data_IF_470142635750
#
_entry.id   IF_470142635750
#
_cell.length_a   1.000
_cell.length_b   1.000
_cell.length_c   1.000
_cell.angle_alpha   90.00
_cell.angle_beta   90.00
_cell.angle_gamma   90.00
#
_symmetry.space_group_name_H-M   'P 1'
#
loop_
_entity.id
_entity.type
_entity.pdbx_description
1 polymer ?
#
# COMPACT_ATOMS: atom_id res chain seq x y z
N UNK A 1 -13.11 6.26 39.45
CA UNK A 1 -12.26 6.79 38.18
C UNK A 1 -11.89 5.39 37.56
N UNK A 2 -11.96 5.69 36.28
CA UNK A 2 -11.40 5.24 34.63
C UNK A 2 -10.38 5.40 34.15
N UNK A 3 -9.34 4.84 34.44
CA UNK A 3 -7.49 5.70 33.73
C UNK A 3 -8.18 5.52 32.59
N UNK A 4 -8.09 6.83 32.12
CA UNK A 4 -8.06 7.31 30.39
C UNK A 4 -6.57 6.55 29.61
N UNK A 5 -6.96 5.31 28.69
CA UNK A 5 -5.72 5.45 28.19
C UNK A 5 -5.02 6.31 27.53
N UNK A 6 -3.79 6.68 28.08
CA UNK A 6 -3.00 7.46 27.69
C UNK A 6 -3.07 7.68 26.17
N UNK A 7 -3.37 8.28 24.58
CA UNK A 7 -3.08 8.42 23.86
C UNK A 7 -1.78 8.45 23.21
N UNK A 8 -1.12 7.22 23.56
CA UNK A 8 0.39 7.07 23.31
C UNK A 8 0.52 7.02 21.47
N UNK A 9 -0.24 7.07 20.60
CA UNK A 9 -0.37 7.16 18.88
C UNK A 9 0.01 8.65 18.66
N UNK A 10 -0.81 9.83 19.41
CA UNK A 10 -0.18 10.79 19.06
C UNK A 10 1.12 11.41 19.23
N UNK A 11 1.56 10.90 20.50
CA UNK A 11 3.11 11.11 20.53
C UNK A 11 3.99 10.35 19.85
N UNK A 12 3.48 9.12 19.53
CA UNK A 12 4.27 8.09 18.53
C UNK A 12 4.70 8.56 17.00
N UNK A 13 3.69 9.75 16.39
CA UNK A 13 3.79 10.15 15.06
C UNK A 13 4.72 11.31 15.04
N UNK A 14 4.45 12.42 16.52
CA UNK A 14 4.97 13.54 16.79
C UNK A 14 6.61 13.74 16.94
N UNK A 15 6.72 11.97 17.83
CA UNK A 15 8.13 11.92 17.85
C UNK A 15 8.90 11.24 16.77
N UNK A 16 8.17 10.59 16.04
CA UNK A 16 8.81 9.97 14.67
C UNK A 16 9.18 10.66 13.60
N UNK A 17 8.42 12.01 13.48
CA UNK A 17 8.64 13.19 13.21
C UNK A 17 9.21 13.95 12.85
N UNK A 18 9.75 14.26 14.48
CA UNK A 18 10.63 15.05 15.05
C UNK A 18 12.30 14.57 14.60
N UNK A 19 12.17 13.23 15.39
CA UNK A 19 13.63 12.31 14.71
C UNK A 19 13.45 12.11 12.79
N UNK A 20 12.56 12.32 12.21
CA UNK A 20 13.21 12.23 10.71
C UNK A 20 13.47 13.52 11.10
N UNK A 21 13.14 14.64 11.72
CA UNK A 21 13.13 16.21 11.21
C UNK A 21 14.81 15.90 11.27
N UNK A 22 15.73 15.82 12.64
CA UNK A 22 16.65 15.83 13.32
C UNK A 22 17.51 15.34 12.49
N UNK A 23 17.35 14.02 12.11
CA UNK A 23 17.97 13.48 11.42
C UNK A 23 18.40 13.82 9.89
N UNK A 24 17.55 14.64 9.24
CA UNK A 24 17.50 14.90 7.88
C UNK A 24 17.95 16.25 8.47
N UNK A 25 18.11 17.08 9.16
CA UNK A 25 18.97 18.40 9.45
C UNK A 25 20.27 17.75 10.01
N UNK A 26 20.60 17.14 10.57
CA UNK A 26 22.17 16.42 11.01
C UNK A 26 22.83 15.22 9.71
N UNK A 27 22.19 14.88 8.38
CA UNK A 27 22.39 14.76 7.34
C UNK A 27 22.94 16.13 6.20
N UNK A 28 21.90 17.08 6.74
CA UNK A 28 22.70 18.13 5.53
C UNK A 28 23.71 19.24 6.45
N UNK A 29 23.66 18.89 7.65
CA UNK A 29 24.64 19.36 8.59
C UNK A 29 26.17 18.57 8.86
N UNK A 30 26.17 17.78 8.45
CA UNK A 30 26.98 16.50 9.31
C UNK A 30 27.34 15.76 7.92
N UNK A 31 29.00 16.50 7.37
CA UNK A 31 29.19 15.58 6.36
C UNK A 31 29.87 13.88 6.47
N UNK A 32 29.74 12.83 5.80
CA UNK A 32 30.31 12.03 5.89
C UNK A 32 29.69 10.79 6.22
N UNK A 33 30.25 9.61 7.62
CA UNK A 33 29.84 8.41 8.52
C UNK A 33 28.59 9.09 9.16
N UNK A 34 28.36 9.93 9.72
CA UNK A 34 27.27 10.42 10.76
C UNK A 34 26.21 10.61 10.09
N UNK A 35 26.44 10.98 8.90
CA UNK A 35 25.04 11.42 7.84
C UNK A 35 24.34 10.00 7.53
N UNK A 36 25.13 9.21 7.17
CA UNK A 36 24.66 7.58 6.94
C UNK A 36 24.31 7.06 8.06
N UNK A 37 24.63 6.78 9.76
CA UNK A 37 24.17 6.39 10.88
C UNK A 37 22.93 7.18 11.23
N UNK A 38 22.79 8.51 10.80
CA UNK A 38 21.49 8.64 11.32
C UNK A 38 20.13 8.89 10.07
N UNK A 39 20.73 8.44 9.49
CA UNK A 39 19.70 7.48 8.11
C UNK A 39 19.53 6.34 8.18
N UNK A 40 20.31 5.40 8.93
CA UNK A 40 20.24 3.99 9.33
C UNK A 40 18.74 4.22 10.81
N UNK A 41 19.24 5.09 11.49
CA UNK A 41 18.19 5.12 13.11
C UNK A 41 16.92 5.77 12.42
N UNK A 42 16.99 6.41 11.61
CA UNK A 42 15.23 7.21 10.97
C UNK A 42 14.78 5.86 10.32
N UNK A 43 15.61 5.07 9.31
CA UNK A 43 15.06 4.18 8.88
C UNK A 43 14.42 2.69 9.86
N UNK A 44 15.05 2.85 10.40
CA UNK A 44 15.00 1.76 11.68
C UNK A 44 13.80 2.19 12.60
N UNK A 45 13.44 3.47 12.91
CA UNK A 45 12.29 3.93 13.50
C UNK A 45 11.19 4.18 12.98
N UNK A 46 11.31 4.56 12.10
CA UNK A 46 10.53 4.54 10.43
C UNK A 46 9.49 3.11 10.20
N UNK A 47 10.60 2.07 10.40
CA UNK A 47 10.28 0.90 9.96
C UNK A 47 9.30 0.11 11.39
N UNK A 48 10.31 0.34 12.46
CA UNK A 48 9.32 -0.11 13.88
C UNK A 48 8.18 0.75 13.74
N UNK A 49 8.16 1.63 13.24
CA UNK A 49 6.36 2.09 13.66
C UNK A 49 5.40 1.67 12.22
N UNK A 50 6.40 2.18 11.22
CA UNK A 50 4.82 0.68 10.24
C UNK A 50 4.62 -0.68 10.72
N UNK A 51 5.88 -1.22 11.82
CA UNK A 51 5.03 -2.38 12.09
C UNK A 51 4.39 -2.38 13.26
N UNK A 52 4.19 -1.81 13.96
CA UNK A 52 3.21 -1.56 14.72
C UNK A 52 2.14 -0.39 13.85
N UNK A 53 2.11 -0.15 12.76
CA UNK A 53 0.58 0.08 12.51
C UNK A 53 0.03 -0.86 11.59
N UNK A 54 0.75 -1.56 11.14
CA UNK A 54 0.46 -2.97 9.95
C UNK A 54 -0.41 -3.39 11.25
N UNK A 55 0.24 -3.57 12.43
CA UNK A 55 -0.20 -5.18 13.46
C UNK A 55 -1.84 -4.53 13.84
N UNK A 56 -2.36 -2.83 13.61
CA UNK A 56 -3.59 -2.72 13.99
C UNK A 56 -4.34 -2.54 12.78
N UNK A 57 -4.15 -3.23 11.81
CA UNK A 57 -5.33 -3.72 10.68
C UNK A 57 -6.05 -2.46 9.69
N UNK A 58 -5.42 -1.58 10.25
CA UNK A 58 -6.44 0.12 9.49
C UNK A 58 -5.57 -0.01 8.02
N UNK A 59 -5.86 -0.18 6.91
CA UNK A 59 -5.25 -0.39 5.45
C UNK A 59 -5.16 1.32 5.69
N UNK A 60 -5.52 2.09 5.63
CA UNK A 60 -5.29 3.47 5.70
C UNK A 60 -3.61 3.76 6.71
N UNK A 61 -4.04 3.81 7.84
CA UNK A 61 -2.83 3.28 8.72
C UNK A 61 -1.50 2.83 7.87
N UNK A 62 -2.20 1.69 7.18
CA UNK A 62 -0.79 1.16 6.80
C UNK A 62 -0.44 2.11 4.94
N UNK A 63 -0.76 2.22 4.54
CA UNK A 63 -0.69 3.12 3.39
C UNK A 63 -0.49 4.59 3.66
N UNK A 64 -0.43 5.27 4.95
CA UNK A 64 0.00 5.99 5.24
C UNK A 64 1.59 6.53 5.21
N UNK A 65 1.50 5.03 6.57
CA UNK A 65 3.13 4.69 6.79
C UNK A 65 4.04 4.59 5.93
N UNK A 66 3.39 3.81 4.30
CA UNK A 66 4.43 3.09 3.51
C UNK A 66 4.56 4.63 2.83
N UNK A 67 3.40 5.42 2.50
CA UNK A 67 3.77 6.48 2.06
C UNK A 67 4.85 7.70 2.56
N UNK A 68 4.91 7.52 4.37
CA UNK A 68 6.03 8.41 4.85
C UNK A 68 7.43 7.28 4.74
N UNK A 69 7.31 6.40 4.32
CA UNK A 69 8.57 5.57 4.57
C UNK A 69 9.31 5.77 2.85
N UNK A 70 8.49 5.88 1.92
CA UNK A 70 8.91 6.22 0.64
C UNK A 70 9.21 8.09 0.61
N UNK A 71 8.37 8.75 1.12
CA UNK A 71 8.65 9.98 1.05
C UNK A 71 10.08 10.08 1.67
N UNK A 72 10.43 9.74 2.62
CA UNK A 72 11.74 9.70 3.56
C UNK A 72 12.49 9.27 2.76
N UNK A 73 12.58 8.20 2.09
CA UNK A 73 13.97 7.22 1.24
C UNK A 73 13.89 8.82 0.24
N UNK A 74 13.14 9.18 -0.15
CA UNK A 74 13.30 10.14 -1.66
C UNK A 74 13.79 10.93 -1.12
N UNK A 75 13.40 11.98 0.00
CA UNK A 75 14.04 12.95 0.48
C UNK A 75 15.84 12.73 0.68
N UNK A 76 15.67 12.22 1.61
CA UNK A 76 17.59 11.32 2.08
C UNK A 76 17.71 11.65 0.53
N UNK A 77 17.52 10.11 -0.13
CA UNK A 77 18.81 9.78 -1.72
C UNK A 77 18.70 11.21 -1.93
N UNK A 78 17.98 11.71 -2.45
CA UNK A 78 18.17 13.43 -3.19
C UNK A 78 18.76 14.58 -2.17
N UNK A 79 18.70 14.42 -1.08
CA UNK A 79 19.53 14.69 -0.14
C UNK A 79 20.54 15.06 -0.01
N UNK A 80 21.45 13.16 -0.09
CA UNK A 80 22.71 12.95 -0.65
C UNK A 80 23.34 13.27 -1.72
N UNK A 81 22.38 12.64 -2.89
CA UNK A 81 22.93 13.71 -3.94
C UNK A 81 23.58 14.90 -3.99
N UNK A 82 22.68 16.05 -3.46
CA UNK A 82 22.39 17.11 -3.68
C UNK A 82 24.39 17.82 -2.58
N UNK A 83 24.03 17.04 -1.61
CA UNK A 83 25.30 17.16 -0.62
C UNK A 83 26.75 16.44 -1.34
N UNK A 84 26.29 15.54 -2.11
CA UNK A 84 27.66 14.51 -2.75
C UNK A 84 28.27 16.28 -3.98
N UNK A 85 27.29 16.65 -4.70
CA UNK A 85 27.37 17.29 -5.63
C UNK A 85 28.34 18.58 -5.00
N UNK A 86 28.14 18.82 -3.48
CA UNK A 86 29.07 20.04 -3.03
C UNK A 86 30.55 19.37 -2.50
N UNK A 87 30.34 18.34 -1.69
CA UNK A 87 31.47 17.73 -1.49
C UNK A 87 32.30 17.06 -2.61
N UNK A 88 31.95 16.49 -3.72
CA UNK A 88 32.65 16.32 -4.84
C UNK A 88 32.20 16.29 -5.96
N UNK A 89 32.47 17.36 -6.56
CA UNK A 89 32.28 17.80 -7.55
C UNK A 89 32.68 16.68 -8.89
N UNK A 90 33.70 16.34 -8.61
CA UNK A 90 34.24 15.57 -10.00
C UNK A 90 33.50 14.33 -9.91
N UNK A 91 32.75 14.01 -8.89
CA UNK A 91 31.86 13.11 -9.24
C UNK A 91 30.73 13.10 -9.78
N UNK A 92 30.07 14.43 -9.37
CA UNK A 92 28.99 14.84 -9.90
C UNK A 92 29.46 15.13 -11.35
N UNK A 93 30.23 15.95 -11.91
CA UNK A 93 30.22 15.91 -13.34
C UNK A 93 30.58 15.02 -14.53
N UNK A 94 31.12 13.72 -13.83
CA UNK A 94 30.79 12.28 -14.24
C UNK A 94 29.51 11.49 -14.42
N UNK A 95 28.42 12.03 -13.47
CA UNK A 95 27.26 11.16 -12.77
C UNK A 95 26.55 11.93 -14.31
N UNK A 96 26.57 13.25 -14.46
CA UNK A 96 25.68 13.89 -15.14
C UNK A 96 26.47 14.78 -16.71
N UNK A 97 28.23 14.83 -16.63
CA UNK A 97 28.31 15.42 -17.70
C UNK A 97 28.50 14.64 -19.32
N UNK A 98 28.74 14.89 -20.08
CA UNK A 98 29.46 14.12 -21.10
C UNK A 98 30.70 13.76 -21.65
N UNK A 99 31.10 12.58 -21.66
CA UNK A 99 32.41 12.03 -22.18
C UNK A 99 32.82 12.94 -23.26
N UNK A 100 33.94 13.65 -22.76
CA UNK A 100 34.49 14.22 -24.22
C UNK A 100 35.91 14.18 -24.47
N UNK A 101 36.78 15.00 -25.59
CA UNK A 101 38.46 15.18 -25.61
C UNK A 101 38.47 16.16 -25.35
N UNK A 102 39.02 16.52 -24.27
CA UNK A 102 39.28 18.32 -24.04
C UNK A 102 40.96 18.35 -24.51
N UNK A 103 40.84 19.25 -25.17
CA UNK A 103 42.65 19.76 -25.62
C UNK A 103 42.73 20.85 -24.43
N UNK A 104 43.93 20.54 -23.90
CA UNK A 104 44.53 21.38 -22.74
C UNK A 104 45.79 22.46 -23.32
N UNK A 105 45.47 23.88 -23.12
CA UNK A 105 46.77 24.35 -23.10
C UNK A 105 47.46 24.49 -22.06
N UNK A 106 48.51 25.07 -22.37
CA UNK A 106 49.39 25.06 -20.92
C UNK A 106 49.48 25.86 -19.60
N UNK A 107 48.30 26.20 -19.34
CA UNK A 107 48.21 26.93 -18.49
C UNK A 107 47.31 26.22 -17.23
N UNK A 108 48.15 24.76 -16.99
CA UNK A 108 47.52 24.65 -15.26
C UNK A 108 48.21 25.33 -14.14
N UNK A 109 46.72 25.27 -13.18
CA UNK A 109 47.40 25.89 -11.85
C UNK A 109 47.42 24.75 -11.24
N UNK A 110 48.30 24.37 -10.25
CA UNK A 110 48.37 23.87 -9.27
C UNK A 110 47.35 23.82 -7.88
N UNK A 111 46.97 23.38 -7.44
CA UNK A 111 45.77 23.31 -6.40
C UNK A 111 47.24 22.84 -5.30
N UNK A 112 47.87 24.25 -4.81
CA UNK A 112 49.11 24.28 -3.80
C UNK A 112 47.88 23.70 -2.16
N UNK A 113 47.35 23.12 -2.25
CA UNK A 113 46.34 22.46 -1.22
C UNK A 113 47.35 21.63 -0.20
N UNK A 114 47.89 22.38 0.91
CA UNK A 114 48.41 21.37 2.20
C UNK A 114 47.22 21.12 3.29
N UNK A 115 46.02 20.51 2.71
CA UNK A 115 44.63 19.74 3.47
C UNK A 115 45.23 18.77 4.41
N UNK A 116 45.64 19.20 5.24
CA UNK A 116 45.87 18.02 7.04
C UNK A 116 45.82 17.17 6.18
N UNK A 117 46.25 15.88 5.83
CA UNK A 117 46.36 14.53 5.67
C UNK A 117 46.62 14.13 4.36
N UNK A 118 45.97 15.01 3.41
CA UNK A 118 46.31 14.14 1.87
C UNK A 118 47.01 15.49 1.10
N UNK A 119 47.87 14.98 0.19
CA UNK A 119 48.49 15.58 -0.69
C UNK A 119 46.94 15.89 -2.32
N UNK A 120 46.49 16.95 -2.23
CA UNK A 120 45.78 16.92 -3.58
C UNK A 120 46.85 17.21 -5.25
N UNK A 121 47.15 16.10 -5.29
CA UNK A 121 47.61 15.89 -6.56
C UNK A 121 46.66 16.21 -7.91
N UNK A 122 46.06 17.53 -7.91
CA UNK A 122 44.99 17.94 -8.45
C UNK A 122 45.60 19.16 -9.45
N UNK A 123 45.34 19.45 -10.55
CA UNK A 123 46.07 21.05 -11.04
C UNK A 123 44.33 20.75 -11.80
N UNK A 124 44.23 22.34 -11.99
CA UNK A 124 43.26 23.11 -13.05
C UNK A 124 43.82 23.64 -14.03
N UNK A 125 43.61 23.46 -15.12
CA UNK A 125 43.98 23.60 -16.30
C UNK A 125 43.26 25.00 -17.17
N UNK A 126 43.44 26.05 -17.00
CA UNK A 126 42.07 26.84 -18.00
C UNK A 126 42.13 26.85 -19.60
N UNK A 127 40.90 27.46 -19.75
CA UNK A 127 41.31 27.30 -22.04
C UNK A 127 41.23 26.45 -22.24
N UNK A 128 41.08 25.36 -21.77
CA UNK A 128 40.52 24.06 -22.50
C UNK A 128 39.62 24.26 -22.74
N UNK A 129 39.57 23.28 -24.25
CA UNK A 129 39.04 23.27 -25.58
C UNK A 129 37.84 21.90 -25.84
N UNK A 130 36.69 21.87 -25.67
CA UNK A 130 36.42 20.47 -26.39
C UNK A 130 34.94 21.14 -26.91
N UNK A 131 34.37 19.40 -27.50
CA UNK A 131 33.55 19.75 -28.90
C UNK A 131 32.47 18.86 -27.58
N UNK A 132 31.08 19.83 -27.65
CA UNK A 132 30.02 19.51 -26.86
C UNK A 132 28.58 19.78 -27.85
N UNK A 133 27.84 18.80 -28.43
CA UNK A 133 26.69 19.07 -28.55
C UNK A 133 27.25 19.88 -30.17
N UNK A 134 28.11 19.20 -31.00
CA UNK A 134 28.60 20.11 -32.19
C UNK A 134 29.04 21.62 -32.24
N UNK A 135 29.11 22.04 -31.27
CA UNK A 135 29.97 23.16 -30.98
C UNK A 135 30.68 23.50 -29.99
N UNK A 136 31.93 24.19 -30.77
CA UNK A 136 33.36 24.46 -29.44
C UNK A 136 32.78 25.03 -28.29
N UNK A 137 33.76 24.39 -27.10
CA UNK A 137 33.66 25.06 -25.61
C UNK A 137 34.49 25.55 -25.12
N UNK A 138 34.89 26.37 -24.94
CA UNK A 138 36.11 26.51 -24.07
C UNK A 138 36.06 26.83 -22.36
N UNK A 139 36.91 26.41 -21.88
CA UNK A 139 36.58 26.07 -20.15
C UNK A 139 37.42 25.60 -19.36
N UNK A 140 37.26 24.83 -17.68
CA UNK A 140 38.49 24.52 -17.29
C UNK A 140 38.14 23.03 -17.02
N UNK A 141 39.59 22.21 -17.41
CA UNK A 141 39.77 21.12 -16.83
C UNK A 141 40.60 20.37 -15.86
N UNK A 142 40.04 19.59 -14.75
CA UNK A 142 40.46 19.67 -13.65
C UNK A 142 41.40 17.90 -13.70
N UNK A 143 42.80 17.94 -14.01
CA UNK A 143 43.50 16.66 -14.00
C UNK A 143 44.44 16.55 -12.87
N UNK A 144 45.06 15.43 -13.01
CA UNK A 144 45.30 15.08 -11.73
C UNK A 144 46.77 15.42 -12.32
N UNK A 145 48.17 15.97 -11.78
CA UNK A 145 49.52 16.55 -11.77
C UNK A 145 50.03 15.47 -12.50
N UNK A 146 49.99 13.83 -12.28
CA UNK A 146 50.69 13.19 -12.67
C UNK A 146 50.46 12.63 -13.68
N UNK A 147 48.85 13.27 -14.38
CA UNK A 147 48.75 13.03 -15.85
C UNK A 147 49.13 13.77 -16.99
N UNK A 148 49.73 15.11 -15.91
CA UNK A 148 50.28 15.85 -17.24
C UNK A 148 51.53 16.02 -17.97
N UNK A 149 51.53 16.09 -18.80
CA UNK A 149 52.97 15.57 -20.03
C UNK A 149 54.20 16.58 -19.45
N UNK A 150 55.38 16.12 -19.11
CA UNK A 150 56.49 17.29 -18.44
C UNK A 150 56.85 17.73 -19.59
N UNK A 151 56.34 17.81 -20.63
CA UNK A 151 56.44 18.25 -21.93
C UNK A 151 56.29 19.95 -21.98
N UNK A 152 55.23 20.37 -20.92
CA UNK A 152 54.77 21.19 -20.99
C UNK A 152 53.49 21.81 -22.12
N UNK A 153 53.96 21.25 -23.39
CA UNK A 153 53.18 21.20 -24.53
C UNK A 153 51.32 21.09 -24.02
N UNK A 154 51.02 21.02 -25.45
CA UNK A 154 49.24 20.98 -25.33
C UNK A 154 49.11 19.58 -25.92
N UNK A 155 48.11 18.98 -24.66
CA UNK A 155 48.06 17.57 -24.75
C UNK A 155 46.12 16.98 -24.61
N UNK A 156 45.94 16.09 -24.72
CA UNK A 156 44.22 15.48 -24.79
C UNK A 156 44.30 14.86 -23.62
N UNK A 157 43.28 15.04 -22.94
CA UNK A 157 42.47 14.17 -21.82
C UNK A 157 41.18 14.17 -21.87
N UNK A 158 40.42 12.67 -21.89
CA UNK A 158 39.33 12.39 -21.73
C UNK A 158 38.86 12.52 -20.74
N UNK A 159 37.93 13.27 -20.65
CA UNK A 159 36.88 14.35 -19.41
C UNK A 159 35.61 14.20 -19.56
N UNK A 160 35.07 14.04 -18.19
CA UNK A 160 33.22 14.34 -17.92
C UNK A 160 33.54 15.53 -17.94
N UNK A 161 32.59 16.30 -19.19
CA UNK A 161 32.04 18.14 -19.36
C UNK A 161 30.56 18.20 -18.36
N UNK A 162 30.66 19.14 -18.28
CA UNK A 162 29.21 19.88 -17.53
C UNK A 162 29.56 20.81 -17.61
N UNK A 163 28.72 21.97 -18.66
CA UNK A 163 28.78 23.08 -19.40
C UNK A 163 30.20 23.60 -19.21
N UNK A 164 30.86 24.25 -18.66
CA UNK A 164 32.22 25.21 -19.26
C UNK A 164 32.96 24.32 -18.50
N UNK A 165 32.93 23.18 -17.38
CA UNK A 165 33.76 22.23 -15.79
C UNK A 165 33.93 21.08 -16.73
N UNK A 166 35.00 20.35 -17.14
CA UNK A 166 35.33 19.03 -17.10
C UNK A 166 36.53 18.97 -16.29
N UNK A 167 36.25 16.85 -15.66
CA UNK A 167 36.88 16.25 -14.74
C UNK A 167 37.70 15.13 -15.73
N UNK A 168 39.15 15.27 -15.66
CA UNK A 168 39.62 13.73 -16.30
C UNK A 168 39.13 12.35 -15.65
N UNK A 169 39.41 11.58 -16.84
CA UNK A 169 38.81 10.21 -15.94
C UNK A 169 39.64 9.12 -15.68
N UNK A 170 40.82 9.84 -15.23
CA UNK A 170 41.78 9.14 -14.42
C UNK A 170 41.95 9.46 -12.77
N UNK A 171 40.71 10.12 -12.47
CA UNK A 171 40.35 10.06 -11.21
C UNK A 171 39.25 9.07 -10.51
N UNK A 172 39.37 7.75 -11.89
CA UNK A 172 38.09 7.33 -11.04
C UNK A 172 38.79 6.09 -10.03
N UNK A 173 38.55 6.79 -8.88
CA UNK A 173 38.02 5.52 -8.09
C UNK A 173 36.77 4.85 -8.22
N UNK A 174 37.08 3.22 -7.88
CA UNK A 174 35.61 2.48 -8.24
C UNK A 174 34.63 3.14 -7.34
N UNK A 175 33.68 3.72 -7.26
CA UNK A 175 32.30 4.08 -6.93
C UNK A 175 31.47 3.28 -7.30
N UNK A 176 30.89 2.51 -6.31
CA UNK A 176 29.55 1.90 -6.71
C UNK A 176 28.55 2.96 -7.45
N UNK A 177 27.75 1.55 -8.13
CA UNK A 177 26.96 2.37 -9.54
C UNK A 177 25.84 2.40 -9.25
N UNK A 178 25.51 2.47 -7.74
CA UNK A 178 24.25 3.23 -7.37
C UNK A 178 24.44 4.72 -7.21
N UNK A 179 25.62 5.18 -7.09
CA UNK A 179 25.81 6.95 -6.66
C UNK A 179 25.40 7.62 -7.53
N UNK A 180 25.64 7.41 -9.17
CA UNK A 180 25.18 8.56 -9.59
C UNK A 180 23.93 8.52 -10.32
N UNK A 181 23.15 7.75 -10.02
CA UNK A 181 21.24 8.11 -10.11
C UNK A 181 20.89 8.95 -9.24
N UNK A 182 21.62 9.06 -7.92
CA UNK A 182 21.12 10.09 -6.36
C UNK A 182 21.87 11.06 -6.94
N UNK A 183 22.77 11.75 -7.55
CA UNK A 183 23.65 12.86 -7.65
C UNK A 183 23.26 13.52 -9.16
N UNK A 184 22.36 12.79 -9.70
CA UNK A 184 21.74 13.48 -10.58
C UNK A 184 19.93 13.86 -10.56
N UNK A 185 19.67 13.35 -9.47
CA UNK A 185 17.84 13.94 -9.24
C UNK A 185 17.81 14.68 -8.81
N UNK A 186 16.69 15.32 -9.94
CA UNK A 186 16.49 16.66 -9.96
C UNK A 186 15.98 17.30 -8.51
N UNK A 187 16.09 18.10 -8.12
CA UNK A 187 15.90 18.89 -6.34
C UNK A 187 14.15 18.88 -6.26
N UNK A 188 13.43 18.79 -7.39
CA UNK A 188 12.05 18.74 -6.75
C UNK A 188 11.16 17.48 -6.57
N UNK A 189 12.31 16.50 -6.57
CA UNK A 189 12.19 14.96 -5.81
C UNK A 189 12.41 15.24 -4.62
N UNK A 190 12.99 16.01 -3.76
CA UNK A 190 13.00 16.62 -2.37
C UNK A 190 11.87 16.71 -2.02
N UNK A 191 11.27 18.05 -2.61
CA UNK A 191 10.41 18.72 -2.02
C UNK A 191 8.83 17.37 -2.16
N UNK A 192 9.03 16.75 -3.41
CA UNK A 192 7.97 15.82 -3.27
C UNK A 192 7.82 14.61 -2.13
N UNK A 193 9.52 13.70 -1.88
CA UNK A 193 9.78 13.15 -0.82
C UNK A 193 9.02 14.17 0.63
N UNK A 194 9.39 15.02 0.84
CA UNK A 194 9.19 15.96 2.14
C UNK A 194 8.14 15.83 1.80
N UNK A 195 7.25 16.46 1.15
CA UNK A 195 5.43 16.60 0.64
C UNK A 195 4.65 15.21 0.74
N UNK A 196 5.34 13.76 0.70
CA UNK A 196 4.64 12.93 1.02
C UNK A 196 5.23 12.37 2.83
N UNK A 197 6.78 12.70 2.92
CA UNK A 197 7.14 12.60 4.29
C UNK A 197 5.73 13.20 5.68
N UNK A 198 6.18 14.79 4.89
CA UNK A 198 5.63 15.17 6.38
C UNK A 198 3.83 15.77 5.46
N UNK A 199 3.19 16.12 4.44
CA UNK A 199 2.05 16.27 3.78
C UNK A 199 1.23 15.41 4.39
N UNK A 200 1.39 13.80 4.04
CA UNK A 200 0.55 12.50 4.37
C UNK A 200 -0.01 13.19 5.67
N UNK A 201 0.66 12.90 6.44
CA UNK A 201 -0.09 12.68 8.00
C UNK A 201 -0.09 14.17 8.49
N UNK A 202 0.46 15.58 7.94
CA UNK A 202 -0.51 16.48 8.45
C UNK A 202 -2.01 16.92 7.68
N UNK A 203 -1.87 16.08 6.32
CA UNK A 203 -3.39 15.69 5.31
C UNK A 203 -4.36 14.94 6.91
N UNK A 204 -3.69 13.83 7.36
CA UNK A 204 -4.44 12.99 7.96
C UNK A 204 -4.60 13.52 9.52
N UNK A 205 -4.16 14.77 9.70
CA UNK A 205 -4.29 15.18 11.11
C UNK A 205 -5.52 16.12 10.53
N UNK A 206 -5.58 16.75 9.50
CA UNK A 206 -6.66 17.63 8.88
C UNK A 206 -7.65 17.16 8.40
N UNK A 207 -7.77 16.17 8.48
CA UNK A 207 -9.14 15.20 8.24
C UNK A 207 -9.77 15.68 9.39
N UNK A 208 -11.01 16.12 10.00
CA UNK A 208 -11.69 16.54 10.58
C UNK A 208 -12.04 15.15 11.73
N UNK A 209 -10.86 15.96 13.03
CA UNK A 209 -11.30 14.48 14.07
C UNK A 209 -12.33 14.05 13.96
N UNK A 210 -12.43 12.63 13.97
CA UNK A 210 -13.88 12.18 14.25
C UNK A 210 -14.85 13.17 15.10
N UNK A 211 -15.88 13.93 15.29
CA UNK A 211 -16.40 14.21 16.18
C UNK A 211 -16.83 13.11 16.63
N UNK A 212 -16.45 12.46 18.39
CA UNK A 212 -17.36 11.95 18.59
C UNK A 212 -18.80 11.46 18.54
N UNK A 213 -18.68 9.96 17.68
CA UNK A 213 -19.63 9.55 16.89
C UNK A 213 -20.30 8.81 17.68
N UNK A 214 -21.09 9.03 18.48
CA UNK A 214 -21.83 8.54 19.71
C UNK A 214 -23.50 9.23 19.32
N UNK A 215 -23.49 10.47 18.60
CA UNK A 215 -24.85 11.02 18.61
C UNK A 215 -25.20 11.62 17.54
N UNK A 216 -24.39 11.37 16.21
CA UNK A 216 -25.20 11.43 14.88
C UNK A 216 -24.96 10.10 13.63
N UNK A 217 -25.53 9.38 14.70
CA UNK A 217 -26.57 7.74 14.20
C UNK A 217 -27.50 8.67 13.33
N UNK A 218 -27.25 8.74 11.92
CA UNK A 218 -29.08 8.82 11.36
C UNK A 218 -28.61 8.95 9.50
N UNK A 219 -27.46 9.64 9.24
CA UNK A 219 -27.29 9.61 7.70
C UNK A 219 -25.61 9.21 7.65
N UNK A 220 -25.84 7.90 6.98
CA UNK A 220 -24.79 7.34 6.09
C UNK A 220 -24.45 7.43 4.74
N UNK A 221 -24.11 8.52 4.72
CA UNK A 221 -23.74 9.58 2.98
C UNK A 221 -23.02 7.96 2.45
N UNK A 222 -23.76 7.30 1.43
CA UNK A 222 -22.81 6.41 0.49
C UNK A 222 -21.32 6.82 -0.24
N UNK A 223 -21.31 8.27 0.12
CA UNK A 223 -19.76 8.26 -0.73
C UNK A 223 -18.80 7.75 0.18
N UNK A 224 -18.67 7.74 1.27
CA UNK A 224 -17.40 6.82 2.14
C UNK A 224 -17.03 5.53 1.89
N UNK A 225 -17.79 4.52 1.15
CA UNK A 225 -17.40 3.06 0.47
C UNK A 225 -16.61 3.54 -0.75
N UNK A 226 -16.70 4.22 -1.85
CA UNK A 226 -15.90 4.92 -2.90
C UNK A 226 -14.68 5.85 -2.59
N UNK A 227 -14.29 6.21 -1.86
CA UNK A 227 -13.06 7.08 -1.57
C UNK A 227 -11.95 6.72 -1.55
N UNK A 228 -12.13 5.68 -0.75
CA UNK A 228 -10.63 4.80 -0.30
C UNK A 228 -9.91 3.98 -1.83
N UNK A 229 -10.71 3.24 -2.66
CA UNK A 229 -10.07 2.88 -3.69
C UNK A 229 -9.90 4.30 -4.81
N UNK A 230 -10.70 4.94 -4.69
CA UNK A 230 -9.82 5.73 -5.89
C UNK A 230 -9.19 6.83 -5.50
N UNK A 231 -8.81 6.92 -4.40
CA UNK A 231 -7.50 7.38 -3.32
C UNK A 231 -6.44 6.60 -3.81
N UNK A 232 -6.51 5.16 -3.78
CA UNK A 232 -5.67 4.30 -4.58
C UNK A 232 -5.16 4.38 -5.75
N UNK A 233 -5.96 4.48 -6.06
CA UNK A 233 -6.07 4.64 -7.94
C UNK A 233 -5.02 6.16 -8.36
N UNK A 234 -5.67 7.12 -7.64
CA UNK A 234 -5.08 8.13 -8.25
C UNK A 234 -3.29 7.88 -7.58
N UNK A 235 -2.81 7.49 -6.40
CA UNK A 235 -1.71 8.03 -5.90
C UNK A 235 -0.99 6.65 -6.66
N UNK A 236 -1.60 5.48 -7.53
CA UNK A 236 -0.92 4.60 -7.82
C UNK A 236 -0.31 5.28 -9.63
N UNK A 237 -1.72 5.68 -9.86
CA UNK A 237 -1.64 6.67 -11.17
C UNK A 237 -0.09 7.76 -11.38
N UNK A 238 -0.03 8.58 -10.04
CA UNK A 238 0.89 10.06 -9.45
C UNK A 238 2.22 9.04 -9.75
N UNK A 239 2.41 7.23 -8.98
CA UNK A 239 3.40 6.71 -8.93
C UNK A 239 4.02 6.25 -10.71
N UNK A 240 3.46 5.52 -11.12
CA UNK A 240 2.86 5.29 -12.32
C UNK A 240 3.80 6.58 -13.58
N UNK A 241 3.19 7.87 -13.54
CA UNK A 241 3.96 8.85 -14.53
C UNK A 241 5.18 9.13 -13.73
N UNK A 242 5.61 8.88 -12.55
CA UNK A 242 6.38 9.23 -11.83
C UNK A 242 7.65 8.16 -12.80
N UNK A 243 7.55 6.76 -12.51
CA UNK A 243 7.78 5.75 -12.86
C UNK A 243 8.86 5.76 -14.31
N UNK A 244 7.83 6.46 -15.77
CA UNK A 244 7.95 6.45 -16.98
C UNK A 244 9.06 7.39 -16.80
N UNK A 245 9.06 8.66 -16.29
CA UNK A 245 10.01 9.44 -16.25
C UNK A 245 11.63 9.17 -15.77
N UNK A 246 11.54 7.99 -14.88
CA UNK A 246 12.73 7.88 -14.26
C UNK A 246 13.17 6.68 -15.48
N UNK A 247 12.27 6.28 -16.50
CA UNK A 247 12.81 5.32 -17.28
C UNK A 247 13.15 5.65 -18.58
N UNK A 248 12.95 7.09 -19.08
CA UNK A 248 13.17 7.84 -20.31
C UNK A 248 14.31 8.62 -20.31
N UNK A 249 14.90 8.49 -18.83
CA UNK A 249 16.28 8.92 -18.30
C UNK A 249 17.49 7.82 -18.90
N UNK A 250 17.32 6.58 -19.11
CA UNK A 250 18.73 5.81 -19.27
C UNK A 250 18.58 4.90 -18.16
N UNK A 251 17.21 5.01 -16.77
CA UNK A 251 17.99 3.84 -15.54
C UNK A 251 16.82 2.78 -15.90
N UNK A 252 17.26 1.74 -16.19
CA UNK A 252 16.01 0.32 -16.45
C UNK A 252 15.73 -0.17 -15.38
N UNK A 253 16.12 -0.74 -14.01
CA UNK A 253 15.92 -1.36 -13.14
C UNK A 253 14.68 -0.68 -12.33
N UNK A 254 15.27 0.02 -11.72
CA UNK A 254 14.53 0.65 -10.64
C UNK A 254 13.35 1.33 -11.27
N UNK A 255 13.13 2.01 -11.85
CA UNK A 255 12.24 2.18 -12.80
C UNK A 255 11.18 1.44 -13.04
N UNK A 256 11.98 0.43 -13.55
CA UNK A 256 11.04 -1.05 -14.12
C UNK A 256 10.24 -1.20 -12.80
N UNK A 257 11.14 -1.51 -11.59
CA UNK A 257 10.57 -2.20 -9.99
C UNK A 257 9.30 -1.19 -9.60
N UNK A 258 9.62 0.24 -9.40
CA UNK A 258 8.65 0.95 -9.20
C UNK A 258 7.47 1.18 -9.90
N UNK A 259 7.34 1.14 -11.41
CA UNK A 259 6.21 1.14 -12.33
C UNK A 259 5.86 -0.73 -11.78
N UNK A 260 6.15 -1.62 -11.79
CA UNK A 260 5.17 -2.65 -11.83
C UNK A 260 4.85 -2.73 -10.44
N UNK A 261 5.40 -2.13 -8.57
CA UNK A 261 4.86 -2.57 -7.83
C UNK A 261 3.20 -1.13 -7.75
N UNK A 262 3.58 -0.23 -8.62
CA UNK A 262 2.58 1.13 -9.33
C UNK A 262 1.45 0.32 -10.07
N UNK A 263 2.04 -0.39 -10.55
CA UNK A 263 0.57 -1.01 -11.64
C UNK A 263 -0.13 -2.28 -10.45
N UNK A 264 0.69 -2.76 -10.12
CA UNK A 264 -0.09 -4.22 -8.84
C UNK A 264 -0.84 -3.59 -7.94
N UNK A 265 -0.45 -2.16 -7.35
CA UNK A 265 -1.44 -1.35 -6.51
C UNK A 265 -2.42 -0.90 -7.32
N UNK A 266 -2.37 -0.49 -8.46
CA UNK A 266 -3.33 0.13 -9.17
C UNK A 266 -4.57 -0.76 -9.48
N UNK A 267 -3.86 -1.96 -10.14
CA UNK A 267 -4.57 -3.62 -10.16
C UNK A 267 -5.41 -3.84 -9.11
N UNK A 268 -5.01 -3.79 -8.21
CA UNK A 268 -5.66 -4.71 -6.52
C UNK A 268 -6.69 -2.83 -6.74
N UNK A 269 -6.60 -1.95 -6.71
CA UNK A 269 -7.69 -1.04 -6.41
C UNK A 269 -8.68 -1.19 -7.35
N UNK A 270 -8.12 -0.97 -8.67
CA UNK A 270 -8.67 -1.07 -9.82
C UNK A 270 -9.76 -2.32 -9.43
N UNK A 271 -9.30 -3.35 -9.85
CA UNK A 271 -9.90 -4.49 -9.30
C UNK A 271 -10.99 -4.52 -8.04
N UNK A 272 -10.81 -4.16 -7.24
CA UNK A 272 -11.65 -3.95 -6.26
C UNK A 272 -12.88 -2.78 -6.19
N UNK A 273 -12.35 -1.92 -7.00
CA UNK A 273 -13.48 -0.71 -7.34
C UNK A 273 -14.29 -1.83 -8.42
N UNK A 274 -13.90 -2.25 -9.66
CA UNK A 274 -15.03 -2.94 -10.23
C UNK A 274 -15.42 -4.35 -9.96
N UNK A 275 -14.97 -4.83 -8.78
CA UNK A 275 -15.60 -5.73 -8.11
C UNK A 275 -16.91 -5.40 -7.29
N UNK A 276 -17.10 -3.84 -6.74
CA UNK A 276 -17.77 -3.48 -5.61
C UNK A 276 -18.76 -3.08 -6.58
N UNK A 277 -18.45 -2.73 -7.97
CA UNK A 277 -19.33 -2.21 -8.64
C UNK A 277 -19.79 -2.95 -9.56
N UNK A 278 -19.77 -3.88 -10.10
CA UNK A 278 -20.16 -5.75 -10.56
C UNK A 278 -20.60 -6.06 -9.91
N UNK A 279 -20.21 -6.28 -8.20
CA UNK A 279 -21.49 -6.68 -7.18
C UNK A 279 -22.37 -6.03 -7.08
N UNK A 280 -22.68 -4.56 -6.79
CA UNK A 280 -24.00 -4.03 -7.10
C UNK A 280 -25.10 -3.88 -7.77
N UNK A 281 -24.19 -3.57 -9.15
CA UNK A 281 -25.00 -3.61 -10.32
C UNK A 281 -25.63 -5.16 -10.48
N UNK A 282 -24.81 -6.61 -10.39
CA UNK A 282 -25.00 -7.28 -10.68
C UNK A 282 -25.97 -7.99 -9.70
N UNK A 283 -26.05 -7.33 -8.26
CA UNK A 283 -27.11 -7.46 -7.30
C UNK A 283 -28.29 -7.04 -7.80
N UNK A 284 -28.43 -6.17 -8.12
CA UNK A 284 -29.29 -5.31 -8.50
C UNK A 284 -30.55 -5.65 -9.26
N UNK A 285 -28.99 -6.29 -10.90
CA UNK A 285 -29.68 -6.97 -11.79
C UNK A 285 -30.42 -8.27 -11.62
N UNK A 286 -29.79 -8.79 -10.66
CA UNK A 286 -30.41 -10.34 -9.94
C UNK A 286 -31.65 -9.90 -9.41
N UNK A 287 -31.91 -9.33 -8.22
CA UNK A 287 -32.74 -9.09 -7.63
C UNK A 287 -33.95 -8.51 -8.76
N UNK A 288 -34.04 -7.80 -9.49
CA UNK A 288 -34.54 -7.50 -10.69
C UNK A 288 -35.22 -8.27 -11.59
N UNK A 289 -34.56 -9.35 -12.17
CA UNK A 289 -34.90 -10.62 -12.91
C UNK A 289 -35.96 -11.39 -12.12
N UNK A 290 -35.73 -11.67 -11.18
CA UNK A 290 -36.34 -12.71 -10.02
C UNK A 290 -37.23 -12.09 -9.47
N UNK A 291 -37.50 -10.62 -9.45
CA UNK A 291 -38.83 -9.94 -8.54
C UNK A 291 -38.31 -9.80 -7.23
N UNK A 292 -37.50 -9.94 -7.05
CA UNK A 292 -36.49 -9.72 -5.24
C UNK A 292 -36.30 -8.53 -5.21
N UNK A 293 -36.44 -7.70 -4.07
CA UNK A 293 -35.78 -6.49 -3.71
C UNK A 293 -34.40 -6.58 -3.12
N UNK A 294 -33.79 -5.32 -3.65
CA UNK A 294 -32.70 -4.84 -3.61
C UNK A 294 -32.29 -3.57 -2.69
N UNK A 295 -31.79 -3.63 -1.90
CA UNK A 295 -31.28 -2.46 -1.06
C UNK A 295 -29.77 -2.39 -1.16
N UNK A 296 -28.80 -0.97 -1.53
CA UNK A 296 -27.61 -0.66 -1.74
C UNK A 296 -27.53 -0.76 -0.67
N UNK A 297 -27.90 -0.18 0.67
CA UNK A 297 -27.28 -0.10 2.25
C UNK A 297 -28.25 -0.36 3.01
N UNK A 298 -28.46 -1.14 3.99
CA UNK A 298 -29.10 -1.23 5.65
C UNK A 298 -28.05 -1.38 6.44
N UNK A 299 -28.13 -0.30 7.15
CA UNK A 299 -27.25 0.07 8.53
C UNK A 299 -27.28 -0.43 9.47
N UNK A 300 -28.51 -1.53 9.80
CA UNK A 300 -29.06 -2.08 10.96
C UNK A 300 -28.98 -3.56 10.56
N UNK A 301 -29.29 -4.25 9.32
CA UNK A 301 -29.90 -5.37 9.12
C UNK A 301 -29.04 -6.55 9.59
N UNK A 302 -27.44 -6.77 9.82
CA UNK A 302 -26.36 -7.30 10.74
C UNK A 302 -27.45 -7.14 12.16
N UNK A 303 -27.22 -6.23 12.99
CA UNK A 303 -27.58 -6.17 13.73
C UNK A 303 -29.22 -6.64 14.44
N UNK A 304 -30.08 -6.56 13.49
CA UNK A 304 -31.46 -7.00 13.88
C UNK A 304 -32.04 -8.31 13.19
N UNK A 305 -30.47 -8.76 12.43
CA UNK A 305 -31.27 -10.32 12.17
C UNK A 305 -30.71 -11.26 13.60
N UNK A 306 -30.42 -10.60 14.87
CA UNK A 306 -29.84 -11.81 16.15
C UNK A 306 -29.02 -12.43 15.28
N UNK A 307 -28.07 -12.92 14.61
CA UNK A 307 -27.50 -14.03 14.69
C UNK A 307 -26.14 -13.36 15.54
N UNK A 308 -25.54 -13.84 16.30
CA UNK A 308 -24.17 -14.07 16.87
C UNK A 308 -23.00 -13.57 16.45
N UNK A 309 -22.82 -14.45 15.26
CA UNK A 309 -21.88 -13.60 14.27
C UNK A 309 -21.91 -12.66 13.69
N UNK A 310 -23.09 -11.68 13.80
CA UNK A 310 -23.20 -10.29 13.52
C UNK A 310 -23.03 -9.77 14.88
N UNK A 311 -23.17 -9.84 16.05
CA UNK A 311 -22.96 -9.59 17.28
C UNK A 311 -21.82 -8.03 17.02
N UNK A 312 -20.53 -8.32 16.82
CA UNK A 312 -19.11 -7.94 16.73
C UNK A 312 -19.02 -7.61 15.15
N UNK A 313 -20.09 -7.40 14.20
CA UNK A 313 -19.71 -7.03 12.96
C UNK A 313 -19.99 -5.87 13.06
N UNK A 314 -19.54 -5.11 11.73
CA UNK A 314 -19.22 -3.30 11.68
C UNK A 314 -20.66 -2.91 11.06
N UNK A 315 -21.26 -2.31 11.55
CA UNK A 315 -22.80 -1.70 11.40
C UNK A 315 -22.81 -1.60 10.12
N UNK A 316 -24.02 -1.98 9.60
CA UNK A 316 -24.08 -2.01 8.05
C UNK A 316 -23.82 -2.97 7.24
N UNK A 317 -25.11 -3.43 6.55
CA UNK A 317 -24.98 -4.53 5.31
C UNK A 317 -25.10 -3.55 4.12
N UNK A 318 -24.69 -3.92 3.08
CA UNK A 318 -24.42 -3.31 1.59
C UNK A 318 -24.74 -4.79 0.44
N UNK A 319 -25.44 -3.94 -0.48
CA UNK A 319 -25.86 -4.46 -1.72
C UNK A 319 -26.67 -5.74 -1.41
N UNK A 320 -27.24 -5.83 -0.74
CA UNK A 320 -28.94 -6.30 0.20
C UNK A 320 -29.82 -6.71 -0.86
N UNK A 321 -30.02 -8.24 -1.22
CA UNK A 321 -31.22 -8.93 -2.21
C UNK A 321 -31.64 -9.70 -0.95
N UNK A 322 -32.78 -9.47 -0.99
CA UNK A 322 -34.20 -9.86 0.13
C UNK A 322 -35.46 -10.51 -1.24
N UNK A 323 -35.37 -11.97 -0.79
CA UNK A 323 -36.93 -12.05 -1.11
C UNK A 323 -37.11 -13.61 -0.78
N UNK A 324 -38.28 -14.57 -1.63
CA UNK A 324 -38.85 -15.82 -1.09
C UNK A 324 -38.03 -16.44 -2.57
N UNK A 325 -37.82 -17.90 -2.37
CA UNK A 325 -37.39 -18.44 -3.38
C UNK A 325 -37.59 -20.08 -2.93
N UNK A 326 -38.77 -20.60 -3.69
CA UNK A 326 -39.53 -22.33 -3.46
C UNK A 326 -39.88 -22.03 -2.05
N UNK A 327 -40.75 -21.10 -1.88
CA UNK A 327 -41.48 -20.52 -0.78
C UNK A 327 -40.74 -20.30 0.70
N UNK A 328 -39.29 -20.66 0.65
CA UNK A 328 -38.82 -20.17 1.90
C UNK A 328 -37.98 -18.41 1.41
N UNK A 329 -37.95 -17.88 2.44
CA UNK A 329 -37.74 -16.79 2.82
C UNK A 329 -35.57 -16.56 2.80
N UNK A 330 -34.85 -15.58 2.29
CA UNK A 330 -33.84 -16.12 1.99
C UNK A 330 -33.22 -13.92 1.93
N UNK A 331 -31.84 -14.27 2.20
CA UNK A 331 -31.28 -13.11 2.37
C UNK A 331 -29.70 -13.18 1.60
N UNK A 332 -29.65 -12.18 1.03
CA UNK A 332 -27.69 -12.15 0.43
C UNK A 332 -27.44 -10.84 0.71
N UNK A 333 -26.07 -10.58 1.80
CA UNK A 333 -25.75 -9.18 1.95
C UNK A 333 -24.29 -8.95 2.11
N UNK A 334 -23.90 -7.86 1.60
CA UNK A 334 -21.85 -8.20 2.16
C UNK A 334 -21.81 -7.22 3.23
N UNK A 335 -21.19 -7.60 4.31
CA UNK A 335 -21.32 -6.65 5.52
C UNK A 335 -19.83 -6.97 5.63
N UNK A 336 -19.16 -6.48 6.87
CA UNK A 336 -17.52 -6.25 7.28
C UNK A 336 -17.64 -6.80 8.55
N UNK A 337 -16.48 -7.82 8.66
CA UNK A 337 -16.26 -8.28 9.65
C UNK A 337 -15.41 -8.02 10.60
N UNK A 338 -15.47 -8.75 12.21
CA UNK A 338 -14.62 -7.58 13.01
C UNK A 338 -13.24 -7.06 12.77
N UNK A 339 -12.80 -7.50 11.82
CA UNK A 339 -11.12 -7.39 11.47
C UNK A 339 -11.73 -6.37 10.10
N UNK A 340 -12.69 -6.08 9.73
CA UNK A 340 -12.76 -5.42 8.68
C UNK A 340 -12.95 -6.00 7.19
N UNK A 341 -12.78 -7.28 6.91
CA UNK A 341 -12.86 -7.89 5.48
C UNK A 341 -14.06 -8.05 5.45
N UNK A 342 -15.09 -7.55 4.00
CA UNK A 342 -15.87 -7.51 3.44
C UNK A 342 -16.46 -9.12 3.11
N UNK A 343 -16.96 -9.40 3.79
CA UNK A 343 -17.48 -10.74 3.24
C UNK A 343 -19.02 -11.05 2.52
N UNK A 344 -19.01 -11.67 1.56
CA UNK A 344 -20.52 -12.04 1.08
C UNK A 344 -21.44 -12.86 2.24
N UNK A 345 -22.59 -12.70 2.75
CA UNK A 345 -23.25 -14.03 3.26
C UNK A 345 -24.60 -14.37 2.62
N UNK A 346 -24.76 -15.51 2.45
CA UNK A 346 -26.24 -16.27 1.54
C UNK A 346 -26.92 -16.51 3.26
N UNK A 347 -27.98 -15.89 3.29
CA UNK A 347 -28.66 -16.70 4.55
C UNK A 347 -30.04 -17.10 4.11
N UNK A 348 -30.64 -18.02 4.92
CA UNK A 348 -32.70 -18.55 4.09
C UNK A 348 -32.81 -19.06 5.89
N UNK A 349 -34.06 -18.70 5.76
CA UNK A 349 -34.93 -18.89 7.13
C UNK A 349 -35.22 -20.44 7.19
N UNK A 350 -35.19 -20.68 8.16
CA UNK A 350 -35.82 -22.43 8.31
C UNK A 350 -36.80 -21.88 8.63
N UNK A 351 -37.95 -23.28 8.69
CA UNK A 351 -39.16 -23.07 9.32
C UNK A 351 -39.27 -23.11 10.33
N UNK A 352 -38.58 -24.05 11.20
CA UNK A 352 -38.76 -24.39 12.63
C UNK A 352 -37.14 -23.72 13.22
N UNK A 353 -36.98 -22.65 13.89
CA UNK A 353 -35.79 -21.93 14.75
C UNK A 353 -35.07 -23.61 15.46
N UNK A 354 -33.75 -24.01 14.78
CA UNK A 354 -33.43 -24.68 15.94
C UNK A 354 -33.06 -24.00 17.41
N UNK A 355 -33.00 -25.13 18.50
CA UNK A 355 -32.94 -24.38 19.77
C UNK A 355 -31.27 -24.37 20.36
N UNK A 356 -30.80 -23.45 20.53
CA UNK A 356 -29.52 -23.84 21.05
C UNK A 356 -28.66 -22.65 20.45
N UNK A 357 -27.12 -23.10 20.59
CA UNK A 357 -26.50 -22.30 20.40
C UNK A 357 -25.66 -22.31 19.07
N UNK A 358 -25.59 -21.30 18.21
CA UNK A 358 -25.42 -22.27 16.98
C UNK A 358 -24.13 -22.86 16.64
N UNK A 359 -24.47 -23.60 15.61
CA UNK A 359 -23.19 -24.72 15.03
C UNK A 359 -22.85 -24.74 13.66
N UNK A 360 -22.11 -25.45 13.25
CA UNK A 360 -21.43 -25.74 11.84
C UNK A 360 -20.95 -27.01 11.18
N UNK A 361 -21.86 -27.41 10.24
CA UNK A 361 -21.62 -28.47 9.30
C UNK A 361 -20.99 -28.31 8.19
N UNK A 362 -19.67 -29.04 8.06
CA UNK A 362 -18.81 -28.93 7.50
C UNK A 362 -18.14 -30.31 7.40
N UNK A 363 -18.14 -30.86 5.64
CA UNK A 363 -17.60 -32.07 5.24
C UNK A 363 -18.17 -33.24 6.28
N UNK A 364 -19.61 -33.63 6.33
CA UNK A 364 -20.23 -34.52 7.30
C UNK A 364 -19.69 -34.40 9.25
N UNK A 365 -18.94 -33.33 9.44
CA UNK A 365 -18.78 -32.97 10.99
C UNK A 365 -19.67 -31.95 10.87
N UNK A 366 -20.28 -31.98 12.59
CA UNK A 366 -20.59 -31.13 13.69
C UNK A 366 -19.74 -30.49 14.09
N UNK A 367 -19.77 -29.03 14.36
CA UNK A 367 -18.81 -28.18 15.17
C UNK A 367 -19.42 -27.13 15.65
N UNK A 368 -18.77 -26.72 16.87
CA UNK A 368 -19.28 -26.18 17.28
C UNK A 368 -19.22 -25.73 18.75
N UNK A 369 -18.73 -24.69 19.38
CA UNK A 369 -18.45 -24.31 20.95
C UNK A 369 -19.75 -24.91 21.91
N UNK A 370 -19.89 -26.01 22.49
CA UNK A 370 -21.52 -25.87 23.51
C UNK A 370 -22.32 -26.82 22.81
N UNK A 371 -22.69 -27.19 21.65
CA UNK A 371 -23.56 -27.48 20.92
C UNK A 371 -24.01 -28.94 21.96
N UNK A 372 -25.16 -28.75 21.91
CA UNK A 372 -26.18 -29.48 23.40
C UNK A 372 -26.17 -30.93 22.40
N UNK A 373 -25.74 -31.83 23.85
CA UNK A 373 -26.13 -33.61 22.65
C UNK A 373 -27.15 -33.67 22.24
N UNK A 374 -28.32 -33.10 22.57
CA UNK A 374 -29.86 -33.43 22.11
C UNK A 374 -29.75 -32.68 20.13
N UNK A 375 -28.95 -32.24 20.01
CA UNK A 375 -28.38 -31.40 18.48
C UNK A 375 -27.64 -32.64 18.11
N UNK A 376 -26.73 -32.61 18.51
CA UNK A 376 -25.59 -33.94 18.16
C UNK A 376 -26.36 -35.42 17.89
N UNK A 377 -27.12 -36.12 18.82
CA UNK A 377 -28.14 -37.03 18.57
C UNK A 377 -29.00 -36.66 17.62
N UNK A 378 -29.50 -35.45 17.50
CA UNK A 378 -30.92 -35.21 16.12
C UNK A 378 -29.83 -35.09 15.13
N UNK A 379 -28.65 -34.55 14.61
CA UNK A 379 -27.65 -34.66 13.51
C UNK A 379 -26.95 -35.45 13.20
N UNK A 380 -27.45 -36.86 13.23
CA UNK A 380 -26.64 -38.23 13.16
C UNK A 380 -25.76 -37.95 11.63
N UNK A 381 -24.93 -38.82 11.43
CA UNK A 381 -23.86 -38.86 10.44
C UNK A 381 -24.28 -39.08 9.00
N UNK A 382 -25.66 -39.93 8.89
CA UNK A 382 -26.54 -39.84 7.87
C UNK A 382 -27.12 -38.29 7.38
N UNK A 383 -27.49 -37.74 8.28
CA UNK A 383 -28.26 -36.50 8.32
C UNK A 383 -27.33 -35.26 7.93
N UNK A 384 -25.38 -35.49 8.70
CA UNK A 384 -24.95 -34.69 7.98
C UNK A 384 -23.95 -34.82 6.89
N UNK A 385 -24.04 -36.18 6.80
CA UNK A 385 -23.70 -36.36 5.05
C UNK A 385 -24.39 -35.93 3.96
N UNK A 386 -25.93 -36.30 4.34
CA UNK A 386 -27.36 -35.53 3.51
C UNK A 386 -27.10 -34.13 3.30
N UNK A 387 -26.27 -33.39 4.46
CA UNK A 387 -26.59 -31.52 4.13
C UNK A 387 -24.95 -31.52 3.38
N UNK A 388 -24.57 -31.87 3.61
CA UNK A 388 -23.15 -31.77 3.16
C UNK A 388 -22.83 -31.90 1.58
N UNK A 389 -23.87 -33.18 1.13
CA UNK A 389 -23.79 -33.60 -0.27
C UNK A 389 -25.29 -32.02 -0.93
N UNK A 390 -25.57 -32.05 0.27
CA UNK A 390 -26.89 -30.48 -0.49
C UNK A 390 -25.57 -29.52 -0.66
N UNK A 391 -25.13 -29.12 0.46
CA UNK A 391 -24.55 -27.72 0.16
C UNK A 391 -22.98 -28.46 0.69
N UNK A 392 -21.75 -28.15 -0.62
CA UNK A 392 -20.54 -28.32 -0.20
C UNK A 392 -19.60 -27.30 0.33
N UNK A 393 -20.35 -26.72 0.83
CA UNK A 393 -19.71 -25.42 1.61
C UNK A 393 -19.70 -25.56 2.99
N UNK A 394 -18.85 -25.38 4.03
CA UNK A 394 -19.50 -25.11 5.12
C UNK A 394 -20.55 -24.49 5.48
N UNK A 395 -21.92 -24.71 6.50
CA UNK A 395 -23.19 -24.16 6.66
C UNK A 395 -22.97 -23.74 7.76
N UNK A 396 -23.42 -22.72 8.67
CA UNK A 396 -23.50 -22.19 9.53
C UNK A 396 -25.44 -22.06 10.16
N UNK A 397 -25.64 -22.77 11.32
CA UNK A 397 -27.35 -23.03 11.53
C UNK A 397 -27.12 -21.74 13.16
N UNK A 398 -27.40 -20.85 13.26
CA UNK A 398 -28.14 -19.75 14.46
C UNK A 398 -29.25 -19.33 14.53
N UNK A 399 -29.77 -19.84 15.19
CA UNK A 399 -31.02 -20.26 15.85
C UNK A 399 -32.72 -20.49 13.97
N UNK A 400 -33.06 -19.37 13.66
CA UNK A 400 -34.49 -19.20 12.57
C UNK A 400 -33.17 -19.11 11.33
N UNK A 401 -31.60 -19.42 11.40
CA UNK A 401 -31.14 -18.49 9.77
C UNK A 401 -30.15 -20.31 9.88
N UNK A 402 -30.28 -20.69 8.57
CA UNK A 402 -28.91 -21.25 7.68
C UNK A 402 -28.11 -20.32 6.78
N UNK A 403 -26.82 -20.34 7.40
CA UNK A 403 -25.93 -19.60 6.67
C UNK A 403 -24.91 -19.94 5.81
N UNK A 404 -24.14 -19.88 5.35
CA UNK A 404 -23.16 -19.86 3.78
C UNK A 404 -21.91 -18.81 3.58
N UNK A 405 -20.83 -18.30 4.10
CA UNK A 405 -20.16 -18.04 3.41
C UNK A 405 -19.59 -18.05 1.97
N UNK A 406 -19.33 -16.54 1.70
CA UNK A 406 -18.58 -16.72 -0.07
C UNK A 406 -17.12 -15.96 0.78
N UNK A 407 -16.09 -16.72 0.54
CA UNK A 407 -14.73 -15.73 1.32
C UNK A 407 -13.77 -15.91 -0.18
N UNK A 408 -14.36 -15.84 -1.50
CA UNK A 408 -13.85 -15.21 -2.96
C UNK A 408 -13.19 -14.38 -2.39
N UNK A 409 -12.49 -13.92 -3.09
CA UNK A 409 -11.80 -12.15 -3.63
C UNK A 409 -12.46 -11.52 -4.31
N UNK A 410 -13.08 -12.21 -5.15
CA UNK A 410 -14.50 -11.44 -5.91
C UNK A 410 -15.95 -11.65 -5.77
N UNK A 411 -16.96 -11.46 -5.33
CA UNK A 411 -18.20 -11.77 -5.42
C UNK A 411 -18.82 -12.52 -6.37
N UNK A 412 -19.83 -13.39 -6.15
CA UNK A 412 -19.82 -14.69 -6.77
C UNK A 412 -20.77 -13.60 -7.96
N UNK A 413 -20.75 -14.90 -9.07
CA UNK A 413 -21.21 -14.25 -10.28
C UNK A 413 -23.32 -14.40 -9.83
N UNK A 414 -23.67 -13.90 -10.58
CA UNK A 414 -25.15 -13.97 -10.29
C UNK A 414 -25.77 -15.63 -10.43
N UNK A 415 -25.45 -16.12 -11.14
CA UNK A 415 -25.70 -17.86 -11.35
C UNK A 415 -25.40 -18.61 -10.53
N UNK A 416 -24.16 -18.35 -9.81
CA UNK A 416 -23.46 -18.84 -8.57
C UNK A 416 -24.08 -18.41 -7.37
N UNK A 417 -24.19 -17.33 -7.29
CA UNK A 417 -25.22 -16.78 -6.11
C UNK A 417 -26.40 -17.70 -6.01
N UNK A 418 -27.08 -17.83 -7.46
CA UNK A 418 -28.38 -19.03 -7.32
C UNK A 418 -28.61 -20.00 -6.97
N UNK A 419 -27.41 -20.76 -7.83
CA UNK A 419 -26.85 -21.99 -7.71
C UNK A 419 -26.47 -22.32 -5.72
N UNK A 420 -25.99 -21.56 -5.39
CA UNK A 420 -25.75 -21.56 -4.35
C UNK A 420 -26.73 -21.37 -2.93
N UNK A 421 -28.01 -19.91 -3.59
CA UNK A 421 -29.16 -20.35 -2.60
C UNK A 421 -29.83 -21.37 -2.22
N UNK A 422 -29.86 -22.42 -3.92
CA UNK A 422 -30.53 -23.35 -3.92
C UNK A 422 -30.63 -24.61 -2.79
N UNK A 423 -28.66 -25.11 -3.42
CA UNK A 423 -27.67 -25.52 -2.36
C UNK A 423 -27.94 -25.41 -0.89
N UNK A 424 -28.41 -24.30 -0.47
CA UNK A 424 -28.71 -23.77 0.88
C UNK A 424 -30.66 -24.05 1.27
N UNK A 425 -31.11 -23.91 0.45
CA UNK A 425 -32.61 -24.20 0.40
C UNK A 425 -32.58 -25.65 0.85
N UNK A 426 -31.94 -26.27 -0.21
CA UNK A 426 -31.93 -27.89 0.06
C UNK A 426 -31.27 -28.54 1.08
N UNK A 427 -30.01 -27.84 1.65
CA UNK A 427 -29.79 -28.14 3.12
C UNK A 427 -30.92 -27.43 4.18
N UNK A 428 -31.52 -26.13 4.34
CA UNK A 428 -32.13 -25.91 5.02
C UNK A 428 -33.43 -26.93 5.05
N UNK A 429 -33.86 -27.43 3.91
CA UNK A 429 -35.26 -28.36 3.78
C UNK A 429 -34.89 -29.99 4.96
N UNK A 430 -33.27 -30.24 4.57
CA UNK A 430 -32.92 -31.36 5.82
C UNK A 430 -32.81 -31.30 6.61
N UNK A 431 -32.40 -29.55 7.27
CA UNK A 431 -33.09 -29.29 8.82
C UNK A 431 -33.92 -29.34 9.65
N UNK A 432 -35.14 -28.67 8.54
CA UNK A 432 -36.32 -28.75 9.23
C UNK A 432 -37.13 -30.16 8.84
N UNK A 433 -36.78 -31.11 8.23
CA UNK A 433 -37.13 -32.06 8.32
C UNK A 433 -36.69 -33.11 9.48
N UNK A 434 -35.74 -32.95 10.04
CA UNK A 434 -35.26 -33.03 11.14
C UNK A 434 -35.39 -32.37 12.44
N UNK A 435 -35.98 -31.23 12.21
CA UNK A 435 -36.72 -30.76 13.49
C UNK A 435 -37.97 -31.41 13.99
N UNK A 436 -38.34 -31.17 15.61
CA UNK A 436 -39.00 -32.19 16.08
C UNK A 436 -40.51 -31.55 15.68
N UNK A 437 -41.93 -32.14 15.11
CA UNK A 437 -42.58 -31.72 14.90
C UNK A 437 -43.19 -30.98 16.14
N UNK A 438 -43.08 -30.20 16.99
CA UNK A 438 -43.83 -30.26 17.95
C UNK A 438 -45.30 -30.40 18.01
N UNK A 439 -45.12 -31.70 18.89
CA UNK A 439 -46.68 -31.88 19.02
C UNK A 439 -46.75 -30.56 20.32
N UNK A 440 -47.69 -30.01 19.73
CA UNK A 440 -48.69 -28.66 20.61
C UNK A 440 -49.51 -29.84 21.25
N UNK A 441 -48.59 -29.51 22.74
CA UNK A 441 -49.44 -30.16 24.06
C UNK A 441 -50.20 -29.11 24.33
#
# INVERSE_FOLDING_TARGET
MVDSPVRVSDNAFTVAGLTAVFSAIAAFCLPGWPSVALLAVAVAALSYLVYGAVQRGDVATRALALLCVVGTLLATGVGFGLAMRRLDPDLYRRAAGTQVVAQVTQECEYADGRRRGAKTNNATCKNATWTANGRPVVGSVEVRAQDIPGSGGPFQVTAWALGEHASAESRADRYPAWLPPLMTAPWWLLVVGLALAFGAPAAARRLPGRPDLRERSKESSPLRTYRRPLLGIAAGALALTGSVQLISGGRTVLGGLLAAVSALVLLTYAGKLVSVRRTRLGRARLASRHGWDFREVDPGLPQELGIAAFADARPGATSVVSGVREGVDFLVLDYRDKAGHLETVLLVRLATPVPGPAFMVNRGRLTGEGVPLEVQVRFDPDVLRRISEANQTAVYVDGGWIRALNRDFLSPGQARIVQRLDALIAAGAIIDATAPAERNI
#
